data_IF_284549507672
#
_entry.id   IF_284549507672
#
_cell.length_a   1.000
_cell.length_b   1.000
_cell.length_c   1.000
_cell.angle_alpha   90.00
_cell.angle_beta   90.00
_cell.angle_gamma   90.00
#
_symmetry.space_group_name_H-M   'P 1'
#
loop_
_entity.id
_entity.type
_entity.pdbx_description
1 polymer ?
#
# COMPACT_ATOMS: atom_id res chain seq x y z
N UNK A 1 -27.16 -7.29 -3.74
CA UNK A 1 -25.77 -7.47 -5.13
C UNK A 1 -24.22 -7.63 -4.21
N UNK A 2 -24.18 -7.10 -3.53
CA UNK A 2 -23.03 -7.34 -2.44
C UNK A 2 -22.85 -8.07 -1.75
N UNK A 3 -24.30 -8.90 -1.25
CA UNK A 3 -24.34 -10.05 -0.10
C UNK A 3 -24.25 -11.06 -0.98
N UNK A 4 -24.51 -11.62 -2.04
CA UNK A 4 -24.70 -12.63 -2.86
C UNK A 4 -22.79 -12.80 -3.28
N UNK A 5 -22.22 -11.85 -3.86
CA UNK A 5 -20.84 -11.84 -4.18
C UNK A 5 -20.18 -11.92 -2.65
N UNK A 6 -20.02 -11.34 -1.63
CA UNK A 6 -19.15 -11.38 -0.61
C UNK A 6 -19.03 -13.11 -0.47
N UNK A 7 -19.97 -13.76 -0.31
CA UNK A 7 -19.59 -15.27 -0.35
C UNK A 7 -18.30 -15.62 -0.74
N UNK A 8 -18.42 -15.09 -1.83
CA UNK A 8 -16.70 -15.57 -3.31
C UNK A 8 -15.64 -14.81 -2.58
N UNK A 9 -15.90 -14.64 -1.36
CA UNK A 9 -14.46 -13.97 -0.84
C UNK A 9 -14.08 -15.18 -0.07
N UNK A 10 -14.70 -16.46 0.20
CA UNK A 10 -14.19 -17.54 1.09
C UNK A 10 -13.73 -18.43 -0.39
N UNK A 11 -13.46 -17.83 -1.37
CA UNK A 11 -12.87 -19.26 -2.28
C UNK A 11 -11.60 -19.47 -2.16
N UNK A 12 -11.15 -20.84 -2.10
CA UNK A 12 -9.99 -21.01 -1.43
C UNK A 12 -9.33 -20.26 -0.39
N UNK A 13 -10.00 -20.15 0.68
CA UNK A 13 -9.48 -19.68 1.92
C UNK A 13 -8.87 -20.56 2.63
N UNK A 14 -7.39 -20.35 3.05
CA UNK A 14 -6.35 -20.93 3.66
C UNK A 14 -6.87 -21.77 4.82
N UNK A 15 -6.69 -22.98 5.05
CA UNK A 15 -7.12 -23.92 5.87
C UNK A 15 -6.76 -23.46 7.35
N UNK A 16 -5.53 -22.41 7.53
CA UNK A 16 -5.00 -22.07 8.75
C UNK A 16 -6.40 -20.85 9.38
N UNK A 17 -6.95 -20.04 8.43
CA UNK A 17 -8.27 -19.42 8.85
C UNK A 17 -9.33 -20.06 9.40
N UNK A 18 -9.14 -21.68 9.76
CA UNK A 18 -10.71 -22.25 9.95
C UNK A 18 -12.21 -21.55 9.66
N UNK A 19 -11.77 -21.68 7.87
CA UNK A 19 -13.12 -20.36 7.57
C UNK A 19 -14.26 -21.84 7.16
N UNK A 20 -15.86 -20.94 8.21
CA UNK A 20 -16.57 -22.06 8.09
C UNK A 20 -17.47 -22.17 6.63
N UNK A 21 -17.02 -21.27 5.95
CA UNK A 21 -17.69 -20.68 4.40
C UNK A 21 -16.23 -21.21 3.53
N UNK A 22 -15.34 -21.92 3.62
CA UNK A 22 -14.52 -22.32 2.50
C UNK A 22 -15.07 -22.81 1.77
N UNK A 23 -15.20 -22.09 -0.19
CA UNK A 23 -15.22 -22.38 -0.96
C UNK A 23 -14.15 -23.36 -1.62
N UNK A 24 -13.91 -24.41 -1.74
CA UNK A 24 -12.69 -25.16 -2.51
C UNK A 24 -12.99 -25.24 -4.32
N UNK A 25 -12.02 -24.85 -5.19
CA UNK A 25 -11.97 -24.64 -6.37
C UNK A 25 -10.51 -25.16 -6.77
N UNK A 26 -10.50 -25.73 -7.61
CA UNK A 26 -9.06 -26.11 -8.59
C UNK A 26 -8.07 -25.06 -8.27
N UNK A 27 -6.98 -24.95 -7.75
CA UNK A 27 -5.84 -24.00 -7.51
C UNK A 27 -4.98 -24.00 -9.33
N UNK A 28 -6.00 -23.01 -9.53
CA UNK A 28 -5.50 -23.03 -11.06
C UNK A 28 -5.36 -20.88 -11.55
N UNK A 29 -5.15 -21.07 -12.41
CA UNK A 29 -5.00 -19.58 -12.86
C UNK A 29 -6.53 -18.41 -13.16
N UNK A 30 -7.33 -19.56 -13.23
CA UNK A 30 -8.68 -18.94 -13.53
C UNK A 30 -9.23 -18.74 -12.24
N UNK A 31 -8.83 -19.60 -11.23
CA UNK A 31 -9.53 -19.48 -10.01
C UNK A 31 -8.72 -18.01 -9.19
N UNK A 32 -7.66 -17.53 -9.66
CA UNK A 32 -7.18 -16.49 -8.85
C UNK A 32 -7.65 -15.40 -9.77
N UNK A 33 -7.54 -15.16 -11.12
CA UNK A 33 -8.51 -14.58 -11.43
C UNK A 33 -9.50 -14.15 -11.06
N UNK A 34 -10.39 -15.07 -10.95
CA UNK A 34 -11.97 -15.21 -10.55
C UNK A 34 -12.08 -14.34 -9.06
N UNK A 35 -11.10 -14.87 -7.68
CA UNK A 35 -11.12 -14.16 -6.70
C UNK A 35 -10.48 -12.78 -6.80
N UNK A 36 -9.45 -12.07 -7.38
CA UNK A 36 -9.32 -11.41 -8.21
C UNK A 36 -10.29 -10.12 -8.58
N UNK A 37 -11.01 -10.56 -9.00
CA UNK A 37 -11.78 -10.25 -9.71
C UNK A 37 -13.45 -10.11 -9.01
N UNK A 38 -13.10 -10.97 -8.01
CA UNK A 38 -14.58 -11.04 -6.40
C UNK A 38 -13.62 -9.99 -6.23
N UNK A 39 -12.47 -9.70 -5.45
CA UNK A 39 -12.55 -8.35 -4.36
C UNK A 39 -12.40 -7.02 -5.12
N UNK A 40 -12.21 -7.07 -6.77
CA UNK A 40 -12.29 -5.89 -7.08
C UNK A 40 -13.73 -5.55 -7.71
N UNK A 41 -14.71 -5.99 -7.69
CA UNK A 41 -16.19 -5.55 -8.18
C UNK A 41 -16.50 -5.19 -6.71
N UNK A 42 -16.24 -6.10 -5.23
CA UNK A 42 -16.53 -6.12 -4.36
C UNK A 42 -15.47 -4.24 -3.75
N UNK A 43 -14.35 -3.87 -3.88
CA UNK A 43 -14.18 -2.63 -3.83
C UNK A 43 -15.08 -1.56 -4.71
N UNK A 44 -15.10 -1.77 -5.78
CA UNK A 44 -16.08 -0.54 -6.79
C UNK A 44 -17.32 -0.41 -6.04
N UNK A 45 -18.16 -1.61 -5.51
CA UNK A 45 -19.26 -1.49 -4.51
C UNK A 45 -19.37 -1.05 -3.22
N UNK A 46 -18.29 -0.54 -2.68
CA UNK A 46 -17.85 0.49 -2.29
C UNK A 46 -17.77 2.02 -2.07
N UNK A 47 -19.47 2.84 -1.77
CA UNK A 47 -19.23 3.75 -2.30
C UNK A 47 -19.00 4.76 -1.10
N UNK A 48 -17.25 5.68 -1.35
CA UNK A 48 -17.06 6.66 -0.36
C UNK A 48 -18.64 6.86 0.65
N UNK A 49 -19.37 7.56 0.13
CA UNK A 49 -20.66 8.53 0.83
C UNK A 49 -21.45 7.36 1.55
N UNK A 50 -20.91 6.53 1.38
CA UNK A 50 -22.35 5.24 1.89
C UNK A 50 -21.34 3.83 2.73
N UNK A 51 -21.30 3.87 3.81
CA UNK A 51 -20.33 3.24 4.28
C UNK A 51 -21.19 1.69 4.21
N UNK A 52 -22.24 1.37 3.93
CA UNK A 52 -23.19 0.07 4.13
C UNK A 52 -22.36 -1.12 3.57
N UNK A 53 -21.65 -0.97 2.38
CA UNK A 53 -21.20 -2.24 1.81
C UNK A 53 -20.01 -2.44 2.38
N UNK A 54 -18.80 -1.37 2.90
CA UNK A 54 -17.65 -1.25 3.38
C UNK A 54 -17.76 -2.31 5.20
N UNK A 55 -19.00 -1.16 5.86
CA UNK A 55 -19.39 -1.85 7.04
C UNK A 55 -19.57 -3.89 7.15
N UNK A 56 -20.62 -4.18 6.15
CA UNK A 56 -20.95 -5.28 5.48
C UNK A 56 -20.01 -6.43 5.72
N UNK A 57 -18.97 -5.76 4.92
CA UNK A 57 -17.85 -6.33 4.73
C UNK A 57 -17.03 -6.85 5.80
N UNK A 58 -16.55 -5.69 6.58
CA UNK A 58 -16.11 -5.64 7.88
C UNK A 58 -16.39 -6.70 8.91
N UNK A 59 -17.83 -6.31 9.40
CA UNK A 59 -18.58 -7.07 10.78
C UNK A 59 -18.88 -8.35 9.94
N UNK A 60 -19.10 -8.94 8.78
CA UNK A 60 -20.13 -9.56 8.76
C UNK A 60 -19.57 -11.03 7.90
N UNK A 61 -18.35 -10.47 7.06
CA UNK A 61 -17.62 -11.42 7.08
C UNK A 61 -15.72 -11.34 7.08
N UNK A 62 -15.33 -10.34 7.90
CA UNK A 62 -14.50 -10.50 8.83
C UNK A 62 -13.51 -10.11 7.52
N UNK A 63 -13.50 -9.20 6.67
CA UNK A 63 -12.58 -9.18 5.25
C UNK A 63 -11.25 -9.07 5.88
N UNK A 64 -10.79 -8.55 6.69
CA UNK A 64 -9.46 -8.23 7.29
C UNK A 64 -8.95 -9.67 7.65
N UNK A 65 -9.56 -10.43 7.67
CA UNK A 65 -8.70 -12.11 8.39
C UNK A 65 -8.69 -12.89 6.88
N UNK A 66 -9.22 -12.26 5.88
CA UNK A 66 -9.21 -12.85 4.41
C UNK A 66 -8.19 -11.69 3.91
N UNK A 67 -8.06 -10.82 3.79
CA UNK A 67 -7.03 -10.38 2.87
C UNK A 67 -5.91 -9.72 3.40
N UNK A 68 -5.92 -9.97 4.84
CA UNK A 68 -4.73 -9.66 5.48
C UNK A 68 -3.85 -10.15 5.17
N UNK A 69 -3.74 -12.04 5.49
CA UNK A 69 -2.84 -12.86 5.19
C UNK A 69 -2.22 -13.15 3.98
N UNK A 70 -3.10 -12.60 2.49
CA UNK A 70 -2.91 -12.89 1.16
C UNK A 70 -1.92 -11.57 1.28
N UNK A 71 -1.43 -10.22 1.25
CA UNK A 71 -0.95 -9.44 1.39
C UNK A 71 0.06 -9.72 2.41
N UNK A 72 0.36 -10.18 3.06
CA UNK A 72 1.57 -10.34 4.48
C UNK A 72 2.30 -11.50 3.76
N UNK A 73 1.20 -12.91 3.29
CA UNK A 73 2.30 -14.08 2.53
C UNK A 73 3.19 -13.81 1.17
N UNK A 74 2.32 -12.12 0.62
CA UNK A 74 2.70 -11.85 -0.82
C UNK A 74 3.81 -11.41 -0.44
N UNK A 75 3.99 -10.46 0.48
CA UNK A 75 5.29 -9.46 0.40
C UNK A 75 6.21 -10.32 1.58
N UNK A 76 6.01 -11.17 2.07
CA UNK A 76 6.78 -12.19 3.14
C UNK A 76 7.86 -12.91 1.45
N UNK A 77 6.94 -13.90 0.55
CA UNK A 77 7.21 -14.09 -0.68
C UNK A 77 8.33 -13.12 -1.36
N UNK A 78 8.17 -12.11 -1.40
CA UNK A 78 8.85 -11.07 -2.35
C UNK A 78 10.01 -10.99 -1.57
N UNK A 79 10.21 -10.45 -0.44
CA UNK A 79 11.58 -10.38 0.48
C UNK A 79 12.72 -11.52 0.58
N UNK A 80 12.07 -13.23 0.61
CA UNK A 80 12.70 -14.17 0.21
C UNK A 80 13.30 -14.16 -1.00
N UNK A 81 12.95 -13.64 -1.90
CA UNK A 81 13.31 -13.86 -3.51
C UNK A 81 14.40 -12.59 -3.72
N UNK A 82 14.09 -11.91 -2.54
CA UNK A 82 15.13 -10.60 -2.75
C UNK A 82 16.58 -10.87 -1.87
N UNK A 83 17.31 -10.50 -2.79
CA UNK A 83 18.56 -10.97 -2.07
C UNK A 83 19.39 -9.63 -1.69
N UNK A 84 18.63 -8.35 -2.29
CA UNK A 84 19.45 -7.29 -1.62
C UNK A 84 18.27 -6.27 -1.10
N UNK A 85 17.20 -6.63 -0.30
CA UNK A 85 16.34 -5.88 0.78
C UNK A 85 17.35 -5.32 2.15
N UNK A 86 17.18 -4.09 2.39
CA UNK A 86 17.77 -3.70 3.60
C UNK A 86 17.82 -4.64 4.68
N UNK A 87 18.70 -5.01 5.25
CA UNK A 87 17.89 -5.72 6.52
C UNK A 87 17.04 -4.77 7.75
N UNK A 88 16.77 -3.83 7.90
CA UNK A 88 16.03 -2.81 8.66
C UNK A 88 15.18 -3.64 9.18
N UNK A 89 14.39 -4.11 8.60
CA UNK A 89 12.74 -4.25 8.76
C UNK A 89 12.60 -5.89 9.33
N UNK A 90 13.61 -6.65 9.56
CA UNK A 90 13.74 -7.84 9.38
C UNK A 90 13.58 -8.47 11.21
N UNK A 91 13.18 -7.86 11.78
CA UNK A 91 12.66 -8.24 14.03
C UNK A 91 11.97 -8.83 13.75
N UNK A 92 11.02 -8.73 12.90
CA UNK A 92 9.24 -9.83 13.01
C UNK A 92 9.33 -10.98 12.47
N UNK A 93 10.64 -11.94 11.97
CA UNK A 93 10.58 -13.17 11.56
C UNK A 93 11.40 -14.39 12.44
N UNK A 94 11.56 -13.84 13.10
CA UNK A 94 11.35 -15.18 14.24
C UNK A 94 10.66 -16.23 14.74
N UNK A 95 10.20 -16.61 14.24
CA UNK A 95 9.31 -17.83 14.69
C UNK A 95 8.36 -18.52 13.53
N UNK A 96 8.65 -19.20 12.30
CA UNK A 96 8.19 -19.86 11.72
C UNK A 96 9.52 -20.94 10.55
N UNK A 97 10.08 -21.64 11.16
CA UNK A 97 10.92 -22.80 10.90
C UNK A 97 9.47 -24.14 10.23
N UNK A 98 9.14 -23.86 9.10
CA UNK A 98 8.78 -24.77 8.09
C UNK A 98 8.84 -24.74 6.72
N UNK A 99 9.28 -25.86 5.49
CA UNK A 99 9.12 -26.35 4.58
C UNK A 99 9.14 -25.27 3.20
N UNK A 100 10.51 -25.17 2.47
CA UNK A 100 10.48 -24.54 1.27
C UNK A 100 9.05 -25.09 0.27
N UNK A 101 8.71 -23.89 0.15
CA UNK A 101 7.19 -23.68 -0.99
C UNK A 101 8.08 -23.12 -2.20
N UNK A 102 8.89 -23.79 -3.10
CA UNK A 102 9.42 -22.98 -4.45
C UNK A 102 8.80 -23.85 -5.41
N UNK A 103 7.12 -23.71 -5.75
CA UNK A 103 6.35 -24.12 -6.89
C UNK A 103 5.27 -23.04 -6.14
N UNK A 104 4.39 -22.35 -7.20
CA UNK A 104 3.43 -22.29 -8.14
C UNK A 104 3.36 -20.32 -7.01
N UNK A 105 3.93 -19.61 -6.47
CA UNK A 105 3.95 -18.36 -6.32
C UNK A 105 3.22 -17.15 -7.45
N UNK A 106 3.77 -17.57 -9.02
CA UNK A 106 3.81 -16.61 -9.83
C UNK A 106 1.70 -16.51 -10.23
N UNK A 107 1.04 -17.65 -9.52
CA UNK A 107 -0.53 -17.10 -10.13
C UNK A 107 -0.93 -16.62 -8.67
N UNK A 108 -0.85 -16.42 -7.98
CA UNK A 108 -1.11 -15.55 -6.97
C UNK A 108 -0.95 -14.50 -6.95
N UNK A 109 -0.36 -13.94 -8.17
CA UNK A 109 -0.13 -12.12 -7.97
C UNK A 109 -1.79 -11.56 -8.59
N UNK A 110 -2.62 -12.07 -9.32
CA UNK A 110 -3.76 -11.70 -9.60
C UNK A 110 -4.66 -11.64 -8.18
N UNK A 111 -4.62 -12.49 -7.35
CA UNK A 111 -5.37 -12.17 -6.16
C UNK A 111 -5.08 -11.36 -5.24
N UNK A 112 -3.78 -11.00 -5.22
CA UNK A 112 -2.91 -10.32 -4.06
C UNK A 112 -3.24 -8.36 -4.84
N UNK A 113 -3.26 -8.37 -6.07
CA UNK A 113 -3.84 -7.39 -7.11
C UNK A 113 -5.20 -6.74 -6.14
N UNK A 114 -5.92 -7.59 -6.13
CA UNK A 114 -7.37 -7.57 -5.94
C UNK A 114 -7.54 -7.36 -4.50
N UNK A 115 -6.89 -7.96 -4.08
CA UNK A 115 -6.61 -8.72 -2.12
C UNK A 115 -6.48 -6.54 -1.76
N UNK A 116 -5.35 -5.92 -2.38
CA UNK A 116 -4.10 -4.80 -1.88
C UNK A 116 -5.65 -3.61 -2.78
N UNK A 117 -6.44 -3.88 -3.82
CA UNK A 117 -7.29 -3.05 -4.47
C UNK A 117 -8.41 -2.66 -3.40
N UNK A 118 -8.74 -3.83 -3.11
CA UNK A 118 -9.82 -4.16 -2.00
C UNK A 118 -9.46 -3.13 -0.60
N UNK A 119 -8.28 -4.07 0.52
CA UNK A 119 -8.17 -3.66 0.99
C UNK A 119 -7.57 -2.19 1.24
N UNK A 120 -7.38 -0.99 0.22
CA UNK A 120 -7.39 0.38 -0.24
C UNK A 120 -8.79 1.11 0.01
N UNK A 121 -9.37 0.63 -0.24
CA UNK A 121 -11.32 0.96 -0.91
C UNK A 121 -11.77 0.97 1.13
N UNK A 122 -11.26 -0.01 1.28
CA UNK A 122 -11.78 -0.73 2.93
C UNK A 122 -11.59 0.59 4.04
N UNK A 123 -9.78 1.05 3.66
CA UNK A 123 -9.68 2.15 4.73
C UNK A 123 -9.97 3.61 4.53
N UNK A 124 -10.77 4.07 3.53
CA UNK A 124 -11.35 5.03 2.90
C UNK A 124 -12.55 5.62 4.00
N UNK A 125 -12.04 6.67 4.96
CA UNK A 125 -12.66 7.26 5.84
C UNK A 125 -13.48 6.35 7.27
N UNK A 126 -12.75 5.83 7.84
CA UNK A 126 -12.62 4.40 8.20
C UNK A 126 -11.75 4.36 9.82
N UNK A 127 -12.08 5.50 10.32
CA UNK A 127 -10.69 5.35 11.44
C UNK A 127 -10.35 4.38 12.64
N UNK A 128 -11.93 3.67 13.01
CA UNK A 128 -12.27 2.82 13.59
C UNK A 128 -11.16 1.15 12.93
N UNK A 129 -11.30 1.27 11.28
CA UNK A 129 -10.82 0.27 11.16
C UNK A 129 -9.32 0.37 10.65
N UNK A 130 -9.07 1.71 10.48
CA UNK A 130 -7.56 1.36 10.38
C UNK A 130 -6.66 0.99 11.80
N UNK A 131 -7.78 1.44 12.71
CA UNK A 131 -6.63 0.98 14.35
C UNK A 131 -6.37 -0.38 14.41
N UNK A 132 -7.74 -1.33 13.38
CA UNK A 132 -7.77 -2.69 13.17
C UNK A 132 -6.34 -3.32 12.82
N UNK A 133 -6.43 -2.37 11.59
CA UNK A 133 -5.43 -2.59 10.59
C UNK A 133 -4.00 -2.46 10.68
N UNK A 134 -3.82 -1.62 11.24
CA UNK A 134 -2.78 -1.28 11.99
C UNK A 134 -2.23 -1.98 13.11
N UNK A 135 -3.02 -2.64 13.76
CA UNK A 135 -2.79 -3.78 14.95
C UNK A 135 -2.48 -5.26 14.35
N UNK A 136 -2.49 -5.43 13.22
CA UNK A 136 -1.89 -6.56 12.38
C UNK A 136 -0.74 -6.69 12.09
N UNK A 137 -0.23 -7.81 12.84
CA UNK A 137 1.25 -7.88 12.55
C UNK A 137 2.10 -8.07 11.44
N UNK A 138 2.90 -7.05 10.89
CA UNK A 138 3.58 -7.25 9.56
C UNK A 138 2.04 -6.79 8.46
N UNK A 139 1.47 -6.57 9.00
CA UNK A 139 0.71 -5.76 7.75
C UNK A 139 1.02 -4.50 6.76
N UNK A 140 1.24 -3.56 7.90
CA UNK A 140 1.82 -2.70 7.45
C UNK A 140 3.48 -2.55 6.84
N UNK A 141 4.30 -3.04 7.11
CA UNK A 141 5.51 -3.45 6.74
C UNK A 141 5.55 -4.50 5.50
N UNK A 142 4.27 -5.10 5.45
CA UNK A 142 3.77 -5.60 4.02
C UNK A 142 3.45 -4.81 2.79
N UNK A 143 2.91 -3.50 3.39
CA UNK A 143 2.57 -2.41 2.31
C UNK A 143 3.95 -2.03 1.70
N UNK A 144 4.65 -1.62 2.92
CA UNK A 144 5.81 -0.54 2.61
C UNK A 144 6.94 -1.83 1.99
N UNK A 145 6.45 -2.93 2.00
CA UNK A 145 7.85 -3.81 0.72
C UNK A 145 6.56 -3.82 -0.37
N UNK A 146 5.49 -3.78 -0.59
CA UNK A 146 4.82 -3.56 -1.70
C UNK A 146 4.50 -2.50 -2.44
N UNK A 147 5.14 -1.42 -1.92
CA UNK A 147 5.33 0.19 -2.49
C UNK A 147 6.49 0.24 -3.25
N UNK A 148 7.77 -0.92 -2.79
CA UNK A 148 8.51 -0.84 -3.64
C UNK A 148 8.07 -1.94 -4.78
N UNK A 149 7.54 -2.56 -4.98
CA UNK A 149 7.49 -3.83 -5.73
C UNK A 149 7.94 -3.54 -7.14
N UNK A 150 8.79 -4.14 -7.86
CA UNK A 150 9.60 -4.25 -8.87
C UNK A 150 9.99 -2.90 -9.45
N UNK A 151 9.82 -2.27 -8.44
CA UNK A 151 10.49 -0.50 -8.79
C UNK A 151 12.01 -0.50 -9.72
N UNK A 152 12.60 -1.32 -9.03
CA UNK A 152 14.33 -1.21 -9.81
C UNK A 152 14.26 -3.09 -10.39
N UNK A 153 13.49 -2.60 -11.56
CA UNK A 153 14.19 -3.86 -12.55
C UNK A 153 15.52 -3.22 -13.04
N UNK A 154 16.96 -3.64 -12.51
CA UNK A 154 17.94 -3.80 -13.49
C UNK A 154 17.64 -4.22 -14.80
N UNK A 155 17.56 -3.63 -15.58
CA UNK A 155 17.19 -4.22 -17.08
C UNK A 155 18.53 -5.12 -17.80
N UNK A 156 19.21 -5.47 -16.63
CA UNK A 156 20.04 -6.66 -17.10
C UNK A 156 19.80 -8.29 -16.55
N UNK A 157 18.75 -7.89 -15.94
CA UNK A 157 18.23 -9.12 -15.29
C UNK A 157 16.89 -9.73 -15.89
N UNK A 158 16.38 -9.39 -16.49
CA UNK A 158 14.67 -9.26 -16.84
C UNK A 158 14.81 -11.11 -18.06
N UNK A 159 16.05 -11.20 -18.54
CA UNK A 159 15.96 -12.44 -19.50
C UNK A 159 15.55 -14.11 -18.75
N UNK A 160 15.50 -14.42 -17.79
CA UNK A 160 14.97 -15.22 -16.65
C UNK A 160 14.41 -15.80 -15.42
N UNK A 161 13.47 -14.52 -15.51
CA UNK A 161 12.52 -15.29 -14.12
C UNK A 161 11.34 -14.48 -14.97
N UNK A 162 10.16 -15.44 -15.38
CA UNK A 162 9.25 -14.82 -15.76
C UNK A 162 8.18 -13.79 -14.55
N UNK A 163 9.01 -12.65 -15.37
CA UNK A 163 7.94 -11.50 -14.18
C UNK A 163 6.74 -10.87 -14.43
N UNK A 164 6.11 -10.37 -13.60
CA UNK A 164 5.20 -10.12 -13.66
C UNK A 164 4.74 -8.97 -14.93
N UNK A 165 3.94 -8.92 -15.78
CA UNK A 165 3.28 -7.44 -16.38
C UNK A 165 3.88 -6.33 -15.76
N UNK A 166 4.46 -5.23 -16.62
CA UNK A 166 4.73 -4.11 -15.53
C UNK A 166 3.90 -2.94 -15.01
N UNK A 167 2.16 -3.20 -15.65
CA UNK A 167 1.29 -2.48 -15.27
C UNK A 167 1.05 -3.39 -14.24
N UNK A 168 0.60 -4.46 -13.60
CA UNK A 168 0.30 -5.07 -12.31
C UNK A 168 1.13 -4.72 -11.19
N UNK A 169 2.37 -4.84 -11.33
CA UNK A 169 3.25 -4.39 -10.24
C UNK A 169 3.42 -2.55 -10.10
N UNK A 170 2.99 -1.96 -10.89
CA UNK A 170 2.97 -0.36 -11.04
C UNK A 170 1.42 -0.35 -10.08
N UNK A 171 0.37 -1.17 -10.48
CA UNK A 171 -0.83 -1.47 -9.67
C UNK A 171 -0.61 -1.77 -8.22
N UNK A 172 0.16 -2.83 -7.96
CA UNK A 172 0.53 -3.29 -6.73
C UNK A 172 1.26 -2.13 -5.52
N UNK A 173 2.48 -1.56 -6.25
CA UNK A 173 3.10 -0.12 -5.74
C UNK A 173 2.27 1.00 -5.62
N UNK A 174 1.80 1.29 -6.34
CA UNK A 174 0.24 2.50 -6.16
C UNK A 174 -0.76 2.59 -5.42
N UNK A 175 -1.21 0.95 -5.00
CA UNK A 175 -2.45 1.00 -4.15
C UNK A 175 -1.51 0.70 -3.20
N UNK A 176 -0.73 0.29 -2.69
CA UNK A 176 0.08 -0.10 -1.02
C UNK A 176 0.62 1.31 -0.90
N UNK A 177 0.88 2.40 -1.77
CA UNK A 177 1.20 3.40 -1.42
C UNK A 177 0.16 4.41 -0.72
N UNK A 178 -0.97 4.23 -1.53
CA UNK A 178 -1.98 4.93 -1.28
C UNK A 178 -2.81 4.44 0.00
N UNK A 179 -2.70 3.17 -0.13
CA UNK A 179 -3.38 2.37 1.43
C UNK A 179 -3.12 2.55 2.39
N UNK A 180 -1.21 2.63 2.64
CA UNK A 180 -0.45 3.45 3.45
C UNK A 180 -0.83 5.27 3.70
N UNK A 181 -1.01 5.60 3.12
CA UNK A 181 -1.89 7.06 2.82
C UNK A 181 -2.70 7.26 3.64
N UNK A 182 -3.89 5.78 3.37
CA UNK A 182 -5.17 6.41 3.98
C UNK A 182 -4.92 6.05 5.65
N UNK A 183 -4.04 5.06 6.07
CA UNK A 183 -3.48 4.41 7.12
C UNK A 183 -3.14 5.88 7.88
N UNK A 184 -2.26 6.71 7.08
CA UNK A 184 -1.59 7.81 7.81
C UNK A 184 -2.79 9.21 8.13
N UNK A 185 -3.36 9.38 6.84
CA UNK A 185 -4.29 10.36 7.19
C UNK A 185 -5.69 10.21 7.96
N UNK A 186 -5.43 8.87 8.32
CA UNK A 186 -7.15 8.52 9.49
C UNK A 186 -6.75 7.94 10.60
N UNK A 187 -5.67 7.99 10.48
CA UNK A 187 -4.93 7.14 11.98
C UNK A 187 -4.45 8.12 12.96
N UNK A 188 -4.32 7.91 13.93
CA UNK A 188 -4.36 8.51 15.23
C UNK A 188 -2.92 9.01 15.76
N UNK A 189 -2.65 10.13 16.44
CA UNK A 189 -1.06 10.63 16.76
C UNK A 189 -0.03 9.00 17.06
N UNK A 190 -0.55 8.01 17.60
CA UNK A 190 0.01 7.04 17.87
C UNK A 190 0.39 5.97 16.52
N UNK A 191 -0.83 6.31 15.40
CA UNK A 191 -0.48 5.97 14.39
C UNK A 191 0.95 6.55 13.53
N UNK A 192 0.99 7.69 13.88
CA UNK A 192 1.41 9.05 13.04
C UNK A 192 3.25 8.09 13.54
N UNK A 193 3.24 8.13 14.58
CA UNK A 193 4.51 8.25 15.50
C UNK A 193 5.26 6.71 15.16
N UNK A 194 4.53 5.73 14.88
CA UNK A 194 4.82 4.18 14.03
C UNK A 194 5.22 4.14 13.32
N UNK A 195 4.26 5.07 12.34
CA UNK A 195 4.74 5.33 10.83
C UNK A 195 6.02 5.97 10.62
N UNK A 196 6.29 6.85 11.09
CA UNK A 196 7.81 7.80 10.95
C UNK A 196 8.90 7.08 11.48
N UNK A 197 8.58 6.93 13.11
CA UNK A 197 9.59 6.71 13.81
C UNK A 197 10.09 5.17 13.64
N UNK A 198 8.83 4.09 13.45
CA UNK A 198 9.08 2.58 13.47
C UNK A 198 9.38 2.06 12.20
N UNK A 199 8.66 2.69 11.02
CA UNK A 199 8.43 2.18 9.90
C UNK A 199 8.97 3.05 8.62
N UNK A 200 9.47 3.80 8.73
CA UNK A 200 10.60 4.28 7.96
C UNK A 200 9.76 5.05 7.00
N UNK A 201 8.38 5.43 7.01
CA UNK A 201 7.21 5.97 5.99
C UNK A 201 7.78 7.03 5.24
N UNK A 202 8.45 7.88 5.63
CA UNK A 202 9.30 9.00 4.40
C UNK A 202 9.60 8.58 4.20
N UNK A 203 10.63 7.65 4.45
CA UNK A 203 12.11 7.75 3.08
C UNK A 203 11.20 6.75 2.12
N UNK A 204 10.51 4.81 2.78
CA UNK A 204 10.88 4.26 1.96
C UNK A 204 9.55 4.18 1.36
N UNK A 205 8.60 5.09 1.72
CA UNK A 205 6.97 5.03 0.82
C UNK A 205 6.93 6.60 -0.13
N UNK A 206 7.05 7.60 0.84
CA UNK A 206 6.89 8.79 0.13
C UNK A 206 8.04 9.22 -0.42
N UNK A 207 9.28 9.20 -0.20
CA UNK A 207 10.14 10.05 -1.09
C UNK A 207 10.66 9.25 -2.08
N UNK A 208 10.85 7.96 -1.40
CA UNK A 208 11.20 6.76 -3.20
C UNK A 208 10.20 6.28 -3.98
N UNK A 209 8.74 6.65 -3.76
CA UNK A 209 7.24 6.91 -4.55
C UNK A 209 7.64 7.77 -5.11
N UNK A 210 8.82 8.89 -5.15
CA UNK A 210 8.22 10.16 -6.11
C UNK A 210 9.61 10.11 -6.89
N UNK A 211 10.54 9.54 -6.05
CA UNK A 211 12.23 10.73 -6.63
C UNK A 211 12.88 9.80 -8.17
N UNK A 212 12.91 10.38 -8.92
CA UNK A 212 13.68 10.10 -10.32
C UNK A 212 15.26 10.32 -9.48
N UNK A 213 15.18 11.92 -8.61
CA UNK A 213 16.47 12.45 -8.32
C UNK A 213 16.98 11.82 -7.13
N UNK A 214 16.76 10.75 -6.34
CA UNK A 214 16.94 10.31 -5.39
C UNK A 214 17.24 8.53 -5.83
N UNK A 215 17.38 8.18 -6.92
CA UNK A 215 17.62 6.98 -7.74
C UNK A 215 16.57 5.70 -7.68
N UNK A 216 15.24 6.15 -7.05
CA UNK A 216 14.56 5.27 -7.26
C UNK A 216 14.00 5.10 -8.66
N UNK A 217 14.02 5.71 -9.37
CA UNK A 217 13.60 5.45 -10.83
C UNK A 217 12.18 4.93 -11.13
N UNK A 218 11.30 5.69 -10.21
CA UNK A 218 9.97 5.13 -10.12
C UNK A 218 9.21 5.88 -11.38
N UNK A 219 9.14 5.52 -12.35
CA UNK A 219 8.37 6.10 -13.96
C UNK A 219 6.44 5.84 -13.47
N UNK A 220 5.97 5.16 -12.90
CA UNK A 220 4.35 5.14 -13.07
C UNK A 220 4.22 6.55 -11.49
N UNK A 221 3.26 7.45 -13.26
CA UNK A 221 2.93 8.62 -12.35
C UNK A 221 1.90 8.54 -11.18
N UNK A 222 1.09 7.40 -11.02
CA UNK A 222 -0.02 7.26 -10.14
C UNK A 222 0.39 6.94 -8.93
N UNK A 223 2.00 6.13 -8.85
CA UNK A 223 2.35 5.75 -7.57
C UNK A 223 3.06 6.94 -7.03
N UNK A 224 3.55 8.08 -8.30
CA UNK A 224 4.57 9.43 -7.48
C UNK A 224 3.32 10.07 -7.13
N UNK A 225 2.34 10.27 -7.43
CA UNK A 225 0.93 11.08 -7.27
C UNK A 225 0.55 10.52 -5.91
N UNK A 226 0.08 9.67 -5.62
CA UNK A 226 -0.22 9.06 -3.86
C UNK A 226 1.13 9.15 -3.36
N UNK A 227 2.38 9.57 -3.17
CA UNK A 227 3.15 9.64 -2.17
C UNK A 227 3.37 10.82 -2.22
N UNK A 228 3.07 11.83 -3.42
CA UNK A 228 3.35 13.39 -3.69
C UNK A 228 1.77 13.92 -1.99
N UNK A 229 0.48 13.09 -2.44
CA UNK A 229 -0.59 13.66 -1.72
C UNK A 229 -0.43 12.80 -0.37
N UNK A 230 -0.06 11.72 0.23
CA UNK A 230 0.91 11.72 1.19
C UNK A 230 1.09 12.57 2.18
N UNK A 231 2.59 12.97 1.43
CA UNK A 231 3.04 14.13 2.10
C UNK A 231 2.48 14.97 2.34
N UNK A 232 1.31 15.91 1.46
CA UNK A 232 0.67 16.82 1.82
C UNK A 232 -0.65 16.69 3.13
N UNK A 233 -1.37 15.13 3.01
CA UNK A 233 -1.62 14.45 3.62
C UNK A 233 -1.03 14.71 5.29
N UNK A 234 0.47 14.12 5.33
CA UNK A 234 1.09 14.44 6.58
C UNK A 234 1.14 15.71 7.09
N UNK A 235 1.55 16.96 5.83
CA UNK A 235 1.54 18.71 6.86
C UNK A 235 0.44 18.63 7.22
N UNK A 236 -0.95 18.34 6.51
CA UNK A 236 -2.23 19.02 7.19
C UNK A 236 -2.19 18.35 8.59
N UNK A 237 -2.33 16.83 8.44
CA UNK A 237 -2.75 16.15 9.72
C UNK A 237 -1.66 17.06 11.00
N UNK A 238 -0.47 17.09 11.18
CA UNK A 238 0.58 17.38 11.64
C UNK A 238 0.18 18.63 12.11
N UNK A 239 -0.08 19.81 11.07
CA UNK A 239 -0.14 21.16 11.10
C UNK A 239 -1.47 21.67 11.65
N UNK A 240 -2.73 21.01 11.17
CA UNK A 240 -3.98 21.28 11.58
C UNK A 240 -4.80 20.74 12.54
N UNK A 241 -4.27 19.39 12.65
CA UNK A 241 -4.98 18.31 13.46
C UNK A 241 -6.64 17.92 12.76
N UNK A 242 -6.97 17.03 13.37
CA UNK A 242 -8.11 16.53 12.68
C UNK A 242 -9.06 15.83 14.09
N UNK A 243 -10.31 15.35 14.04
CA UNK A 243 -11.03 14.66 15.40
C UNK A 243 -10.24 13.51 15.41
N UNK A 244 -9.48 12.84 14.99
CA UNK A 244 -8.97 11.81 14.81
C UNK A 244 -7.70 11.84 15.49
N UNK A 245 -7.00 12.55 15.36
CA UNK A 245 -5.68 12.65 15.46
C UNK A 245 -5.55 14.15 15.74
N UNK A 246 -4.63 14.53 17.01
CA UNK A 246 -4.17 16.13 17.49
C UNK A 246 -3.65 16.32 16.60
N UNK A 247 -3.05 17.65 16.54
CA UNK A 247 -1.87 18.69 15.71
C UNK A 247 -0.81 17.97 16.42
N UNK A 248 0.51 18.27 16.03
CA UNK A 248 1.66 17.94 16.62
C UNK A 248 2.93 18.58 15.56
N UNK A 249 3.00 19.68 16.21
CA UNK A 249 4.17 20.58 15.95
C UNK A 249 5.64 20.00 16.20
N UNK A 250 6.23 19.64 16.97
CA UNK A 250 7.55 18.76 16.95
C UNK A 250 7.28 17.51 16.05
N UNK A 251 6.87 16.65 15.76
CA UNK A 251 6.73 15.47 15.12
C UNK A 251 6.78 15.92 13.71
N UNK A 252 5.78 17.59 13.36
CA UNK A 252 5.97 18.01 12.35
C UNK A 252 7.27 18.02 11.93
N UNK A 253 7.77 19.14 13.05
CA UNK A 253 9.78 19.31 12.62
C UNK A 253 10.82 18.44 12.27
N UNK A 254 10.05 17.08 12.89
CA UNK A 254 11.03 16.16 12.26
C UNK A 254 10.90 15.45 11.04
N UNK A 255 9.35 15.53 10.59
CA UNK A 255 8.81 15.10 9.04
C UNK A 255 9.84 15.94 8.20
N UNK A 256 9.58 17.54 8.51
CA UNK A 256 10.50 18.52 7.73
C UNK A 256 11.87 17.89 7.60
N UNK A 257 12.49 17.72 8.72
CA UNK A 257 14.11 17.42 8.80
C UNK A 257 14.42 16.58 8.29
N UNK A 258 13.55 14.89 8.28
CA UNK A 258 13.39 13.99 7.23
C UNK A 258 13.44 14.22 5.59
N UNK A 259 11.94 14.97 5.27
CA UNK A 259 11.86 15.34 4.49
C UNK A 259 13.43 16.08 3.13
N UNK A 260 13.99 17.05 4.38
CA UNK A 260 14.95 18.23 3.66
C UNK A 260 16.19 16.91 3.56
N UNK A 261 16.74 16.30 4.45
CA UNK A 261 17.68 15.51 4.36
C UNK A 261 17.30 14.45 3.19
N UNK A 262 16.56 13.93 2.89
CA UNK A 262 16.18 13.18 1.91
C UNK A 262 16.48 13.87 0.27
N UNK A 263 16.07 15.41 0.26
CA UNK A 263 16.03 16.00 -0.79
C UNK A 263 14.85 15.86 -1.07
N UNK A 264 13.55 15.80 -0.62
CA UNK A 264 12.43 15.72 -0.92
C UNK A 264 11.98 16.99 -1.78
N UNK A 265 12.41 18.06 -1.01
CA UNK A 265 11.78 19.09 -1.87
C UNK A 265 12.37 19.26 -3.48
N UNK A 266 13.38 18.92 -3.28
CA UNK A 266 14.27 18.70 -4.97
C UNK A 266 13.15 17.78 -5.74
N UNK A 267 13.57 17.05 -5.02
CA UNK A 267 12.37 15.06 -5.60
C UNK A 267 10.54 15.91 -5.60
N UNK A 268 10.11 16.57 -4.84
CA UNK A 268 9.03 17.13 -5.29
C UNK A 268 8.53 18.30 -6.22
N UNK A 269 10.19 18.45 -6.84
CA UNK A 269 9.88 19.83 -7.80
C UNK A 269 10.35 19.10 -9.31
N UNK A 270 10.85 17.80 -9.09
CA UNK A 270 11.06 16.94 -10.53
C UNK A 270 9.97 17.13 -11.41
N UNK A 271 8.43 16.55 -11.07
CA UNK A 271 7.31 15.98 -11.68
C UNK A 271 7.27 18.02 -12.55
N UNK A 272 7.03 18.72 -11.41
CA UNK A 272 6.86 20.46 -11.84
C UNK A 272 7.20 20.56 -13.27
N UNK A 273 8.72 19.85 -13.66
CA UNK A 273 9.32 20.14 -14.60
C UNK A 273 9.51 19.32 -15.30
N UNK A 274 9.07 18.24 -15.51
CA UNK A 274 9.29 16.76 -16.29
C UNK A 274 7.98 17.46 -17.69
N UNK A 275 8.64 17.26 -18.52
CA UNK A 275 7.68 18.00 -20.09
C UNK A 275 7.51 16.74 -20.67
N UNK A 276 7.13 15.72 -20.20
CA UNK A 276 7.41 14.33 -21.14
C UNK A 276 5.73 14.50 -21.95
N UNK A 277 5.43 13.89 -23.32
CA UNK A 277 4.48 13.87 -24.17
C UNK A 277 2.99 13.79 -23.49
N UNK A 278 3.23 12.97 -22.86
CA UNK A 278 1.75 12.45 -21.51
C UNK A 278 1.54 14.14 -20.57
N UNK A 279 0.69 14.58 -20.75
CA UNK A 279 -0.06 15.94 -19.76
C UNK A 279 -0.36 15.34 -18.76
N UNK A 280 0.67 15.04 -17.65
CA UNK A 280 -0.19 14.52 -16.27
C UNK A 280 -0.30 15.69 -15.68
N UNK A 281 -1.06 16.93 -16.02
CA UNK A 281 -1.15 18.19 -15.46
C UNK A 281 -1.72 17.66 -13.79
N UNK A 282 -1.98 16.84 -13.47
CA UNK A 282 -2.99 16.31 -12.30
C UNK A 282 -1.20 15.74 -11.74
N UNK A 283 -0.26 15.78 -11.99
CA UNK A 283 1.26 15.12 -11.01
C UNK A 283 1.49 16.74 -11.02
N UNK A 284 1.97 17.41 -11.60
CA UNK A 284 1.95 19.23 -11.61
C UNK A 284 1.27 19.36 -10.72
N UNK A 285 -0.07 19.65 -11.03
CA UNK A 285 -0.71 20.48 -9.72
C UNK A 285 -0.65 19.49 -8.31
N UNK A 286 -0.64 18.69 -8.32
CA UNK A 286 -0.31 17.95 -6.84
C UNK A 286 0.67 18.38 -6.41
N UNK A 287 2.26 18.51 -7.36
CA UNK A 287 3.35 18.72 -6.71
C UNK A 287 3.50 19.89 -6.31
N UNK A 288 2.77 21.11 -7.42
CA UNK A 288 2.80 22.47 -6.83
C UNK A 288 2.20 22.37 -5.67
N UNK A 289 0.30 22.55 -5.49
CA UNK A 289 -0.17 22.00 -4.57
C UNK A 289 0.33 21.77 -2.57
N UNK A 290 1.40 20.39 -2.85
CA UNK A 290 2.22 19.98 -1.90
C UNK A 290 3.37 21.27 -1.36
N UNK A 291 4.07 21.27 -2.44
CA UNK A 291 5.28 22.36 -2.44
C UNK A 291 4.63 23.84 -1.73
N UNK A 292 3.40 24.02 -2.12
CA UNK A 292 2.94 25.59 -1.61
C UNK A 292 2.08 25.35 -0.03
N UNK A 293 2.05 24.08 0.10
CA UNK A 293 2.01 23.77 1.50
C UNK A 293 2.99 23.41 2.53
N UNK A 294 3.80 22.92 2.17
CA UNK A 294 4.89 22.77 2.82
C UNK A 294 5.75 24.38 3.33
N UNK A 295 5.89 25.21 2.24
CA UNK A 295 6.52 26.73 1.89
C UNK A 295 5.42 27.29 2.88
N UNK A 296 4.04 27.08 3.07
CA UNK A 296 3.58 28.14 3.77
C UNK A 296 3.34 27.31 5.37
N UNK A 297 3.88 26.22 5.58
CA UNK A 297 4.20 25.78 7.06
C UNK A 297 4.92 25.82 7.39
N UNK A 298 6.44 25.52 6.95
CA UNK A 298 7.82 26.09 7.28
C UNK A 298 8.00 27.58 7.67
#
# INVERSE_FOLDING_TARGET
>A
MHIKLSQLIHLNCPARLNCKYRINFPNNQTTFELRSSVFKTLAFLINPFENDVQQFLITNHNILHHVGPLITTFAQNILLNMSNFPQFISETSQNSSESLIKSDNIQHHFTNIGATYLLRTLLIRNTNFITVVSSIPGLINSLIILSRFQRQKNYRQSEQNESLQPEQADLIRSESILSLGWVQYFGNLNIQLSLIKQYDYIHSVLLEGIGNCSGSFEENSRATINAVEGINWLFIILNEGRDWCDKNHELKKQVEEEIEIGGGIEDLETPMFLNSEMNDEDSKWEALQTKRIIVSYW
#
